data_IF_120684177971
#
_entry.id   IF_120684177971
#
_cell.length_a   1.000
_cell.length_b   1.000
_cell.length_c   1.000
_cell.angle_alpha   90.00
_cell.angle_beta   90.00
_cell.angle_gamma   90.00
#
_symmetry.space_group_name_H-M   'P 1'
#
loop_
_entity.id
_entity.type
_entity.pdbx_description
1 polymer ?
#
# COMPACT_ATOMS: atom_id res chain seq x y z
N UNK A 1 -0.92 -19.29 -6.93
CA UNK A 1 -0.64 -18.86 -5.79
C UNK A 1 -0.15 -19.34 -4.97
N UNK A 2 0.32 -21.22 -5.49
CA UNK A 2 1.93 -22.11 -4.60
C UNK A 2 2.82 -21.69 -5.14
N UNK A 3 3.13 -21.49 -6.31
CA UNK A 3 4.08 -21.11 -7.59
C UNK A 3 4.97 -20.23 -6.49
N UNK A 4 4.29 -19.26 -6.53
CA UNK A 4 4.99 -17.76 -5.93
C UNK A 4 5.31 -18.01 -4.83
N UNK A 5 4.91 -18.64 -3.37
CA UNK A 5 4.86 -19.39 -2.43
C UNK A 5 6.51 -20.07 -2.53
N UNK A 6 7.18 -20.43 -3.23
CA UNK A 6 8.46 -21.26 -3.61
C UNK A 6 9.64 -20.52 -4.05
N UNK A 7 9.02 -18.62 -4.34
CA UNK A 7 9.59 -18.24 -4.51
C UNK A 7 10.00 -17.44 -3.62
N UNK A 8 10.00 -17.37 -2.15
CA UNK A 8 9.75 -16.52 -1.35
C UNK A 8 11.22 -17.53 -0.62
N UNK A 9 11.76 -16.31 -0.09
CA UNK A 9 13.14 -17.25 1.24
C UNK A 9 12.02 -17.97 1.99
N UNK A 10 12.46 -19.15 2.89
CA UNK A 10 11.94 -20.34 3.75
C UNK A 10 11.53 -19.60 4.88
N UNK A 11 12.39 -18.67 5.33
CA UNK A 11 13.00 -18.05 6.54
C UNK A 11 11.38 -16.54 6.29
N UNK A 12 11.40 -16.18 5.46
CA UNK A 12 10.02 -14.85 5.11
C UNK A 12 9.27 -15.52 4.63
N UNK A 13 8.37 -17.19 4.51
CA UNK A 13 7.26 -16.87 4.50
C UNK A 13 6.29 -16.93 5.00
N UNK A 14 5.16 -16.60 4.54
CA UNK A 14 4.10 -16.09 5.92
C UNK A 14 3.59 -17.23 6.47
N UNK A 15 4.25 -18.29 6.78
CA UNK A 15 2.67 -19.27 7.39
C UNK A 15 2.67 -18.83 9.32
N UNK A 16 1.71 -19.30 9.11
CA UNK A 16 1.45 -19.15 10.42
C UNK A 16 1.99 -19.79 11.72
N UNK A 17 2.69 -18.97 12.59
CA UNK A 17 3.64 -19.14 13.58
C UNK A 17 4.77 -19.14 13.51
N UNK A 18 5.26 -18.77 12.22
CA UNK A 18 7.14 -18.88 11.81
C UNK A 18 7.26 -17.57 11.66
N UNK A 19 8.51 -17.19 11.43
CA UNK A 19 9.30 -15.29 11.60
C UNK A 19 8.98 -15.01 10.98
N UNK A 20 8.72 -16.00 9.55
CA UNK A 20 8.33 -14.91 8.18
C UNK A 20 6.47 -14.33 8.32
N UNK A 21 5.75 -15.07 8.97
CA UNK A 21 4.28 -14.72 9.42
C UNK A 21 4.77 -13.25 10.47
N UNK A 22 5.68 -13.15 11.58
CA UNK A 22 6.02 -12.42 11.93
C UNK A 22 6.43 -10.85 11.14
N UNK A 23 7.46 -11.65 10.55
CA UNK A 23 7.91 -10.32 9.77
C UNK A 23 6.67 -9.61 8.95
N UNK A 24 6.22 -10.51 8.04
CA UNK A 24 4.79 -9.99 7.56
C UNK A 24 4.00 -8.95 8.15
N UNK A 25 4.20 -9.43 9.44
CA UNK A 25 2.70 -8.94 10.25
C UNK A 25 3.85 -7.06 10.86
N UNK A 26 4.89 -7.23 10.79
CA UNK A 26 5.84 -6.25 11.05
C UNK A 26 5.92 -5.08 9.86
N UNK A 27 5.54 -5.62 8.48
CA UNK A 27 5.85 -4.82 7.27
C UNK A 27 4.05 -4.56 7.53
N UNK A 28 3.24 -4.73 7.45
CA UNK A 28 2.05 -3.92 7.43
C UNK A 28 1.70 -3.20 8.53
N UNK A 29 1.83 -3.50 10.17
CA UNK A 29 1.66 -2.40 10.61
C UNK A 29 2.70 -1.40 10.50
N UNK A 30 3.81 -1.53 9.46
CA UNK A 30 4.70 0.17 9.12
C UNK A 30 3.93 0.58 8.47
N UNK A 31 3.60 -0.26 7.14
CA UNK A 31 2.57 0.58 6.03
C UNK A 31 1.39 1.51 6.78
N UNK A 32 0.76 0.92 7.66
CA UNK A 32 -0.66 1.80 8.05
C UNK A 32 -0.20 1.07 9.27
N UNK A 33 0.47 2.04 10.43
CA UNK A 33 0.08 1.76 12.32
C UNK A 33 -1.12 2.05 12.74
N UNK A 34 -1.90 1.31 13.69
CA UNK A 34 -3.02 1.39 14.02
C UNK A 34 -3.47 3.00 14.39
N UNK A 35 -2.43 4.05 14.76
CA UNK A 35 -3.08 5.08 14.92
C UNK A 35 -3.14 6.02 13.93
N UNK A 36 -2.63 5.58 12.96
CA UNK A 36 -3.40 6.78 11.40
C UNK A 36 -4.70 5.88 10.70
N UNK A 37 -5.05 4.61 11.27
CA UNK A 37 -6.35 3.71 10.83
C UNK A 37 -7.64 4.41 12.12
N UNK A 38 -6.77 4.67 13.28
CA UNK A 38 -8.36 4.46 14.16
C UNK A 38 -8.50 5.91 14.94
N UNK A 39 -9.34 6.80 15.06
CA UNK A 39 -8.88 8.14 15.81
C UNK A 39 -9.08 7.59 17.54
N UNK A 40 -9.22 6.66 17.85
CA UNK A 40 -9.14 6.23 19.31
C UNK A 40 -7.78 6.19 19.96
N UNK A 41 -7.17 5.85 18.62
CA UNK A 41 -5.48 5.43 19.41
C UNK A 41 -4.49 6.41 18.40
N UNK A 42 -5.29 7.82 18.04
CA UNK A 42 -4.25 9.00 17.89
C UNK A 42 -4.00 9.62 19.10
N UNK A 43 -3.12 10.65 19.43
CA UNK A 43 -2.32 11.37 20.78
C UNK A 43 -2.54 12.36 20.31
N UNK A 44 -3.64 12.55 20.66
CA UNK A 44 -4.08 14.37 20.51
C UNK A 44 -5.00 15.13 19.39
N UNK A 45 -5.47 14.08 18.28
CA UNK A 45 -6.96 14.70 17.96
C UNK A 45 -7.64 15.82 18.32
N UNK A 46 -7.70 17.03 18.04
CA UNK A 46 -8.86 17.73 18.08
C UNK A 46 -10.20 17.06 17.86
N UNK A 47 -11.69 17.26 18.59
CA UNK A 47 -12.88 16.77 18.20
C UNK A 47 -13.21 17.05 16.36
N UNK A 48 -12.84 17.97 15.76
CA UNK A 48 -13.21 18.26 14.74
C UNK A 48 -12.01 17.31 13.82
N UNK A 49 -10.77 17.12 14.28
CA UNK A 49 -9.67 16.66 13.30
C UNK A 49 -10.28 14.95 13.34
N UNK A 50 -11.15 14.58 14.39
CA UNK A 50 -11.47 13.19 14.36
C UNK A 50 -12.26 13.04 12.79
N UNK A 51 -13.55 13.64 13.01
CA UNK A 51 -13.95 13.57 11.70
C UNK A 51 -13.04 13.83 10.59
N UNK A 52 -12.21 14.41 9.86
CA UNK A 52 -11.37 14.67 9.30
C UNK A 52 -10.66 13.08 8.81
N UNK A 53 -10.15 12.71 9.86
CA UNK A 53 -9.35 11.55 10.20
C UNK A 53 -10.44 10.16 9.82
N UNK A 54 -11.11 10.32 10.14
CA UNK A 54 -12.27 8.70 9.91
C UNK A 54 -12.63 9.29 7.73
N UNK A 55 -13.21 10.28 7.94
CA UNK A 55 -13.14 10.71 6.09
C UNK A 55 -12.09 10.39 5.60
N UNK A 56 -11.36 10.55 5.72
CA UNK A 56 -9.42 9.87 5.27
C UNK A 56 -9.56 8.67 5.00
N UNK A 57 -9.73 8.00 6.20
CA UNK A 57 -9.64 6.07 6.44
C UNK A 57 -10.74 6.01 5.58
N UNK A 58 -12.08 6.29 5.60
CA UNK A 58 -13.19 5.92 4.83
C UNK A 58 -12.73 6.31 3.08
N UNK A 59 -11.84 7.39 2.55
CA UNK A 59 -11.85 7.55 1.38
C UNK A 59 -10.83 7.14 0.50
N UNK A 60 -9.76 6.30 1.45
CA UNK A 60 -9.02 5.75 0.51
C UNK A 60 -8.96 3.94 0.71
N UNK A 61 -10.07 3.74 1.52
CA UNK A 61 -10.47 1.94 1.62
C UNK A 61 -11.29 1.88 0.76
N UNK A 62 -12.16 2.94 0.43
CA UNK A 62 -12.94 2.71 -1.13
C UNK A 62 -12.53 2.98 -2.13
N UNK A 63 -11.25 4.06 -2.26
CA UNK A 63 -10.69 4.35 -3.53
C UNK A 63 -9.53 3.78 -4.13
N UNK A 64 -8.62 3.65 -2.85
CA UNK A 64 -6.94 3.32 -3.44
C UNK A 64 -6.65 2.00 -2.62
N UNK A 65 -7.20 1.44 -1.91
CA UNK A 65 -6.69 0.29 -0.93
C UNK A 65 -6.97 -0.92 -2.04
N UNK A 66 -6.04 -2.00 -2.21
CA UNK A 66 -6.47 -3.03 -2.78
C UNK A 66 -5.18 -4.20 -2.21
N UNK A 67 -5.16 -4.99 -2.39
CA UNK A 67 -4.36 -6.59 -2.47
C UNK A 67 -4.18 -7.16 -3.47
N UNK A 68 -2.78 -7.53 -3.72
CA UNK A 68 -2.03 -7.83 -4.99
C UNK A 68 -2.94 -9.41 -5.12
N UNK A 69 -2.83 -9.91 -6.51
CA UNK A 69 -3.94 -11.30 -6.87
C UNK A 69 -2.77 -11.62 -7.58
N UNK A 70 -2.16 -12.78 -7.19
CA UNK A 70 -1.13 -13.84 -7.34
C UNK A 70 -1.42 -14.80 -8.33
N UNK A 71 -1.41 -14.67 -9.38
CA UNK A 71 -2.05 -15.70 -10.74
C UNK A 71 -1.06 -16.20 -11.48
N UNK A 72 -1.25 -16.98 -12.84
CA UNK A 72 -0.48 -16.94 -14.09
C UNK A 72 -1.27 -15.97 -14.98
N UNK A 73 -0.43 -15.36 -16.19
CA UNK A 73 -0.67 -14.41 -16.85
C UNK A 73 -1.95 -14.73 -17.47
N UNK A 74 -2.73 -14.00 -17.50
CA UNK A 74 -4.49 -14.27 -18.65
C UNK A 74 -5.52 -14.84 -17.38
N UNK A 75 -5.01 -14.91 -16.34
CA UNK A 75 -6.08 -15.87 -14.89
C UNK A 75 -6.32 -15.08 -13.89
N UNK A 76 -6.02 -13.12 -14.14
CA UNK A 76 -6.28 -12.63 -12.94
C UNK A 76 -7.41 -12.07 -13.10
N UNK A 77 -8.42 -11.97 -12.19
CA UNK A 77 -9.50 -11.58 -11.73
C UNK A 77 -10.81 -12.21 -11.97
N UNK A 78 -10.72 -13.65 -12.13
CA UNK A 78 -11.35 -14.72 -12.13
C UNK A 78 -12.66 -14.91 -10.83
N UNK A 79 -12.49 -13.97 -9.86
CA UNK A 79 -13.13 -13.88 -8.83
C UNK A 79 -14.28 -12.90 -9.04
N UNK A 80 -14.73 -12.28 -9.80
CA UNK A 80 -15.65 -11.34 -9.83
C UNK A 80 -16.90 -11.71 -11.20
N UNK A 81 -16.94 -12.69 -11.70
CA UNK A 81 -18.64 -13.03 -12.02
C UNK A 81 -19.07 -13.99 -11.38
N UNK A 82 -19.45 -14.02 -10.34
CA UNK A 82 -21.22 -14.86 -10.24
C UNK A 82 -22.25 -13.85 -9.77
N UNK A 83 -23.07 -13.70 -10.35
CA UNK A 83 -23.64 -12.46 -9.93
C UNK A 83 -24.89 -11.80 -10.30
N UNK A 84 -25.48 -12.43 -11.42
CA UNK A 84 -26.78 -11.80 -12.03
C UNK A 84 -27.15 -13.03 -12.99
N UNK A 85 -27.81 -13.92 -12.38
CA UNK A 85 -29.01 -15.14 -12.94
C UNK A 85 -30.09 -13.91 -13.18
N UNK A 86 -30.55 -13.87 -14.65
CA UNK A 86 -31.83 -13.41 -14.85
C UNK A 86 -32.44 -14.62 -15.54
N UNK A 87 -33.23 -14.69 -14.61
CA UNK A 87 -34.67 -16.18 -15.15
C UNK A 87 -35.47 -15.95 -16.09
N UNK A 88 -35.40 -16.56 -16.99
CA UNK A 88 -36.36 -16.79 -17.78
C UNK A 88 -36.96 -18.02 -17.92
N UNK A 89 -37.46 -19.12 -18.15
CA UNK A 89 -37.67 -20.52 -18.12
C UNK A 89 -37.96 -21.24 -18.97
N UNK A 90 -38.45 -22.70 -19.25
CA UNK A 90 -38.52 -23.36 -20.13
C UNK A 90 -38.64 -23.53 -21.87
N UNK A 91 -38.40 -24.80 -21.90
CA UNK A 91 -38.61 -26.23 -22.37
C UNK A 91 -37.51 -26.79 -23.03
N UNK A 92 -38.17 -28.52 -23.22
CA UNK A 92 -37.50 -29.74 -23.60
C UNK A 92 -37.23 -29.71 -25.17
N UNK A 93 -35.93 -30.64 -25.64
CA UNK A 93 -36.18 -31.89 -26.50
C UNK A 93 -34.91 -32.00 -27.60
N UNK A 94 -34.64 -32.92 -27.15
CA UNK A 94 -33.73 -33.91 -27.84
C UNK A 94 -32.38 -33.92 -28.80
N UNK A 95 -31.33 -34.86 -28.44
CA UNK A 95 -30.17 -35.05 -28.89
C UNK A 95 -30.33 -35.29 -30.43
N UNK A 96 -29.83 -34.84 -31.81
CA UNK A 96 -28.46 -36.46 -31.56
C UNK A 96 -27.27 -36.05 -32.19
N UNK A 97 -26.51 -37.17 -32.09
CA UNK A 97 -24.94 -37.23 -32.33
C UNK A 97 -24.34 -36.70 -33.84
N UNK A 98 -22.93 -36.19 -34.01
CA UNK A 98 -22.10 -36.69 -35.20
C UNK A 98 -20.91 -35.86 -34.83
N UNK A 99 -19.77 -36.16 -35.09
CA UNK A 99 -18.63 -35.69 -36.25
C UNK A 99 -17.12 -34.30 -35.46
N UNK A 100 -16.44 -34.80 -36.06
CA UNK A 100 -15.35 -34.06 -35.13
C UNK A 100 -14.92 -32.63 -35.74
N UNK A 101 -14.00 -32.09 -34.74
CA UNK A 101 -12.77 -31.53 -35.73
C UNK A 101 -12.91 -30.24 -35.62
N UNK A 102 -12.60 -29.16 -34.59
CA UNK A 102 -11.72 -27.83 -34.82
C UNK A 102 -11.30 -27.40 -33.71
N UNK A 103 -9.96 -27.44 -32.98
CA UNK A 103 -9.14 -27.58 -32.18
C UNK A 103 -9.64 -25.50 -32.63
N UNK A 104 -10.79 -25.39 -31.83
CA UNK A 104 -10.62 -23.77 -31.52
C UNK A 104 -8.98 -22.90 -30.94
N UNK A 105 -8.87 -22.24 -32.23
CA UNK A 105 -7.30 -21.70 -31.63
C UNK A 105 -7.63 -20.91 -30.72
N UNK A 106 -6.71 -21.09 -29.48
CA UNK A 106 -6.53 -20.15 -28.64
C UNK A 106 -6.37 -18.52 -28.96
N UNK A 107 -6.77 -17.73 -28.39
CA UNK A 107 -6.48 -16.40 -28.47
C UNK A 107 -5.24 -16.46 -29.03
N UNK A 108 -4.61 -15.50 -29.90
CA UNK A 108 -3.60 -15.06 -29.99
C UNK A 108 -2.36 -14.78 -29.01
N UNK A 109 -0.93 -15.79 -28.73
CA UNK A 109 -0.49 -15.83 -27.61
C UNK A 109 0.16 -14.04 -27.30
N UNK A 110 -0.75 -13.24 -26.65
CA UNK A 110 -0.16 -11.73 -26.72
C UNK A 110 1.05 -12.18 -25.46
N UNK A 111 2.43 -11.77 -25.75
CA UNK A 111 2.74 -11.62 -25.12
C UNK A 111 2.70 -10.43 -23.87
N UNK A 112 2.59 -10.82 -22.67
CA UNK A 112 2.35 -10.79 -21.64
C UNK A 112 4.13 -9.63 -21.41
N UNK A 113 3.89 -8.34 -21.04
CA UNK A 113 4.62 -7.60 -20.24
C UNK A 113 4.46 -6.79 -19.14
N UNK A 114 5.53 -6.80 -18.13
CA UNK A 114 5.90 -6.43 -17.12
C UNK A 114 5.19 -4.85 -17.06
N UNK A 115 4.93 -4.39 -15.92
CA UNK A 115 3.83 -2.86 -16.21
C UNK A 115 5.61 -1.74 -15.89
N UNK A 116 5.97 -2.86 -14.86
CA UNK A 116 7.34 -2.18 -14.61
C UNK A 116 8.36 -1.84 -15.22
N UNK A 117 8.74 -3.08 -15.40
CA UNK A 117 10.32 -3.18 -16.43
C UNK A 117 10.13 -3.33 -17.24
N UNK A 118 8.88 -3.34 -18.26
CA UNK A 118 8.42 -3.86 -19.63
C UNK A 118 9.07 -4.82 -20.25
N UNK A 119 9.62 -5.84 -19.53
CA UNK A 119 10.06 -7.33 -20.09
C UNK A 119 9.03 -8.14 -20.06
N UNK A 120 9.06 -8.99 -20.93
CA UNK A 120 8.16 -10.24 -21.18
C UNK A 120 7.94 -10.96 -19.76
N UNK A 121 6.68 -11.38 -19.79
CA UNK A 121 6.52 -12.11 -19.19
C UNK A 121 6.07 -13.83 -19.33
N UNK A 122 7.06 -14.85 -19.49
CA UNK A 122 6.28 -16.45 -19.67
C UNK A 122 5.02 -16.73 -18.69
N UNK A 123 4.28 -17.72 -19.79
CA UNK A 123 3.13 -17.87 -19.32
C UNK A 123 2.81 -19.05 -18.01
N UNK A 124 4.20 -19.19 -17.79
CA UNK A 124 4.28 -20.35 -16.44
C UNK A 124 4.57 -19.38 -15.63
N UNK A 125 5.19 -18.39 -15.67
CA UNK A 125 5.67 -17.39 -14.48
C UNK A 125 4.76 -17.29 -13.56
N UNK A 126 4.54 -16.76 -12.30
CA UNK A 126 3.26 -15.73 -11.50
C UNK A 126 4.02 -14.20 -11.97
N UNK A 127 2.41 -13.54 -11.63
CA UNK A 127 2.37 -12.36 -12.11
C UNK A 127 1.52 -11.66 -10.94
N UNK A 128 1.56 -10.64 -10.57
CA UNK A 128 0.74 -9.66 -9.46
C UNK A 128 0.31 -8.59 -10.56
N UNK A 129 -1.48 -9.29 -10.34
CA UNK A 129 -2.66 -8.64 -10.45
C UNK A 129 -3.04 -7.70 -9.02
N UNK A 130 -3.49 -6.17 -9.57
CA UNK A 130 -3.97 -5.14 -8.97
C UNK A 130 -5.48 -4.71 -9.42
N UNK A 131 -6.42 -5.31 -8.77
CA UNK A 131 -7.65 -4.46 -9.25
C UNK A 131 -8.39 -3.45 -9.49
N UNK A 132 -7.37 -2.05 -8.27
CA UNK A 132 -7.86 -0.87 -8.49
C UNK A 132 -6.60 -0.13 -10.05
N UNK A 133 -5.75 -1.27 -10.39
CA UNK A 133 -4.74 -0.68 -11.32
C UNK A 133 -5.64 -1.33 -13.12
N UNK A 134 -6.48 -2.16 -12.48
CA UNK A 134 -7.26 -2.93 -13.63
C UNK A 134 -6.58 -4.29 -14.27
N UNK A 135 -7.10 -4.91 -14.55
CA UNK A 135 -6.92 -6.18 -14.54
C UNK A 135 -6.04 -6.38 -16.45
N UNK A 136 -5.96 -5.51 -17.06
CA UNK A 136 -5.37 -5.59 -17.99
C UNK A 136 -3.57 -4.92 -17.56
N UNK A 137 -2.96 -4.83 -16.42
CA UNK A 137 -1.63 -4.68 -16.27
C UNK A 137 -1.60 -5.83 -15.16
N UNK A 138 -0.29 -6.13 -15.51
CA UNK A 138 0.68 -7.67 -14.81
C UNK A 138 1.99 -6.89 -14.40
N UNK A 139 2.35 -7.46 -12.99
CA UNK A 139 4.16 -7.28 -12.46
C UNK A 139 4.96 -8.47 -12.28
N UNK A 140 5.67 -8.32 -12.66
CA UNK A 140 6.61 -9.25 -11.80
C UNK A 140 6.19 -9.39 -10.43
N UNK A 141 6.40 -10.19 -9.42
CA UNK A 141 6.51 -10.11 -7.83
C UNK A 141 7.47 -9.08 -7.39
N UNK A 142 8.68 -9.16 -8.07
CA UNK A 142 9.56 -8.56 -7.57
C UNK A 142 9.42 -6.44 -8.20
N UNK A 143 8.22 -6.69 -9.20
CA UNK A 143 8.45 -5.37 -10.15
C UNK A 143 6.94 -4.76 -9.39
N UNK A 144 6.51 -5.16 -8.35
CA UNK A 144 5.02 -4.90 -7.92
C UNK A 144 5.59 -4.22 -6.79
N UNK A 145 6.16 -3.05 -6.58
CA UNK A 145 7.30 -1.92 -5.41
C UNK A 145 5.89 -1.08 -4.96
N UNK A 146 6.49 -0.23 -4.09
CA UNK A 146 5.71 0.97 -3.54
C UNK A 146 6.80 2.18 -4.39
N UNK A 147 6.02 3.00 -5.65
CA UNK A 147 6.85 3.55 -6.12
C UNK A 147 7.98 4.76 -5.35
N UNK A 148 7.61 4.38 -4.45
CA UNK A 148 8.47 5.64 -3.59
C UNK A 148 9.88 5.03 -2.61
N UNK A 149 9.49 4.00 -2.24
CA UNK A 149 10.75 3.43 -1.42
C UNK A 149 11.37 1.88 -1.94
N UNK A 150 10.20 1.15 -3.01
CA UNK A 150 10.56 0.37 -3.76
C UNK A 150 10.09 -0.74 -3.08
N UNK A 151 9.62 -0.78 -1.78
CA UNK A 151 9.49 -1.68 -0.92
C UNK A 151 8.26 -2.65 -1.91
N UNK A 152 8.49 -4.15 -1.63
CA UNK A 152 7.31 -5.71 -2.24
C UNK A 152 5.81 -5.10 -1.46
N UNK A 153 4.85 -5.24 -2.92
CA UNK A 153 3.76 -5.34 -1.91
C UNK A 153 2.62 -6.29 -2.47
N UNK A 154 3.56 -7.45 -3.09
CA UNK A 154 3.00 -8.80 -3.73
C UNK A 154 2.04 -9.37 -2.40
N UNK A 155 2.69 -9.57 -1.21
CA UNK A 155 2.11 -10.21 0.16
C UNK A 155 1.63 -9.23 1.13
N UNK A 156 1.82 -7.71 0.91
CA UNK A 156 1.00 -6.82 1.33
C UNK A 156 -0.09 -6.07 0.74
N UNK A 157 -0.78 -5.14 1.54
CA UNK A 157 -1.33 -4.05 1.25
C UNK A 157 -1.15 -3.39 -0.18
N UNK A 158 -1.76 -2.60 -1.65
CA UNK A 158 -1.79 -1.58 -2.01
C UNK A 158 -1.90 -0.26 -2.07
N UNK A 159 -1.63 0.77 -2.67
CA UNK A 159 -2.48 1.84 -2.87
C UNK A 159 -2.31 2.64 -4.46
N UNK A 160 -3.56 2.34 -4.96
CA UNK A 160 -3.11 2.46 -6.49
C UNK A 160 -3.54 4.25 -6.33
N UNK A 161 -2.55 4.85 -7.27
CA UNK A 161 -2.45 6.54 -7.17
C UNK A 161 -2.07 6.71 -8.52
N UNK A 162 -2.54 7.90 -9.64
CA UNK A 162 -1.85 8.16 -10.76
C UNK A 162 -0.71 7.38 -11.66
N UNK A 163 -1.53 6.20 -11.25
CA UNK A 163 -0.63 4.97 -12.37
C UNK A 163 0.21 4.21 -11.93
N UNK A 164 0.31 4.04 -10.57
CA UNK A 164 1.59 4.15 -9.63
C UNK A 164 0.68 3.38 -8.23
N UNK A 165 1.31 1.76 -7.49
CA UNK A 165 1.32 1.56 -7.02
C UNK A 165 2.16 2.34 -5.59
N UNK A 166 1.33 2.18 -4.42
CA UNK A 166 1.90 2.98 -2.91
C UNK A 166 1.97 2.25 -1.83
N UNK A 167 3.45 1.85 -1.23
CA UNK A 167 2.50 1.56 0.22
C UNK A 167 1.71 2.32 1.37
N UNK A 168 0.95 1.79 2.04
CA UNK A 168 -0.07 2.85 2.85
C UNK A 168 0.80 4.15 3.41
N UNK A 169 2.23 3.78 3.74
CA UNK A 169 2.92 4.83 4.50
C UNK A 169 3.12 6.19 3.68
N UNK A 170 3.61 5.98 2.34
CA UNK A 170 3.91 6.94 1.49
C UNK A 170 2.42 7.71 0.53
N UNK A 171 1.34 6.35 0.53
CA UNK A 171 -0.05 6.56 0.20
C UNK A 171 -0.15 8.11 0.43
N UNK A 172 -0.13 7.83 2.13
CA UNK A 172 -0.93 9.31 2.97
C UNK A 172 -0.07 9.85 3.21
N UNK A 173 1.11 10.05 3.62
CA UNK A 173 1.91 11.04 3.35
C UNK A 173 2.15 11.84 1.72
N UNK A 174 2.03 11.54 1.34
CA UNK A 174 1.57 12.30 -0.43
C UNK A 174 0.17 13.17 0.06
N UNK A 175 -0.78 12.84 0.55
CA UNK A 175 -1.75 13.42 0.51
C UNK A 175 -2.00 13.94 2.39
N UNK A 176 -1.37 13.96 3.01
CA UNK A 176 -0.95 14.59 4.48
C UNK A 176 0.01 14.69 4.98
N UNK A 177 0.91 15.76 5.83
CA UNK A 177 1.87 15.26 6.27
C UNK A 177 2.01 14.92 7.33
N UNK A 178 2.95 14.01 7.75
CA UNK A 178 3.14 13.09 8.59
C UNK A 178 4.60 14.02 9.75
N UNK A 179 4.21 13.58 11.00
CA UNK A 179 4.88 15.31 11.98
C UNK A 179 6.13 13.54 12.29
N UNK A 180 7.33 14.77 11.65
CA UNK A 180 8.61 13.78 12.36
C UNK A 180 8.69 13.74 14.16
N UNK A 181 8.17 14.23 15.02
CA UNK A 181 8.49 13.67 15.96
C UNK A 181 7.69 12.48 16.68
N UNK A 182 6.36 12.70 16.18
CA UNK A 182 5.31 11.04 16.86
C UNK A 182 4.86 10.25 15.62
N UNK A 183 5.41 10.31 14.71
CA UNK A 183 4.86 9.53 13.75
C UNK A 183 3.64 9.38 13.40
N UNK A 184 2.86 10.38 13.81
CA UNK A 184 1.30 10.58 13.05
C UNK A 184 1.02 11.57 12.08
N UNK A 185 0.29 11.11 11.06
CA UNK A 185 -0.28 12.11 10.26
C UNK A 185 -0.75 13.58 11.31
N UNK A 186 -0.47 14.30 10.50
CA UNK A 186 -1.38 15.60 11.07
C UNK A 186 -2.11 16.13 9.94
N UNK A 187 -3.74 15.95 10.90
CA UNK A 187 -4.93 16.46 10.52
C UNK A 187 -4.84 18.17 10.66
N UNK A 188 -4.24 18.96 11.32
CA UNK A 188 -4.27 19.88 11.78
C UNK A 188 -4.11 20.91 10.18
N UNK A 189 -4.71 21.64 10.06
CA UNK A 189 -3.80 22.81 9.23
C UNK A 189 -2.91 23.32 9.72
N UNK A 190 -2.91 23.95 10.68
CA UNK A 190 -2.14 24.27 12.09
C UNK A 190 -0.67 23.88 12.51
N UNK A 191 0.05 23.61 11.95
CA UNK A 191 1.32 22.75 12.06
C UNK A 191 2.89 23.37 11.36
N UNK A 192 4.12 23.09 12.14
CA UNK A 192 4.82 23.09 11.71
C UNK A 192 6.07 22.76 10.71
N UNK A 193 6.69 23.68 9.54
CA UNK A 193 7.25 22.63 8.53
C UNK A 193 8.58 23.55 8.91
N UNK A 194 9.87 22.60 8.42
CA UNK A 194 11.14 22.82 8.32
C UNK A 194 11.95 21.25 7.73
N UNK A 195 12.87 22.49 6.23
CA UNK A 195 13.43 21.21 5.24
C UNK A 195 12.49 19.98 5.50
N UNK A 196 11.52 20.55 4.66
CA UNK A 196 10.73 19.25 3.76
C UNK A 196 9.99 18.49 4.90
N UNK A 197 10.25 18.36 6.59
CA UNK A 197 9.76 17.51 7.81
C UNK A 197 8.46 18.57 7.57
N UNK A 198 8.17 18.07 8.77
CA UNK A 198 6.65 18.63 9.52
C UNK A 198 6.74 18.19 10.65
N UNK A 199 5.78 18.93 11.76
CA UNK A 199 5.55 18.40 12.81
C UNK A 199 4.42 18.99 13.55
N UNK A 200 3.83 18.66 14.29
CA UNK A 200 2.68 19.09 15.27
C UNK A 200 3.12 20.26 15.59
N UNK A 201 2.39 21.45 16.41
CA UNK A 201 2.96 22.74 17.04
C UNK A 201 3.86 21.90 18.20
N UNK A 202 3.38 21.16 19.00
CA UNK A 202 3.57 20.42 20.06
C UNK A 202 4.89 19.58 20.14
N UNK A 203 4.91 19.15 19.06
CA UNK A 203 6.30 18.20 18.97
C UNK A 203 7.08 19.36 18.02
N UNK A 204 7.06 20.61 17.99
CA UNK A 204 8.19 21.12 17.26
C UNK A 204 8.47 22.29 18.38
N UNK A 205 9.74 21.10 19.41
CA UNK A 205 10.10 21.37 20.90
C UNK A 205 11.67 20.73 20.31
N UNK A 206 12.35 21.83 21.32
CA UNK A 206 13.89 21.00 21.26
C UNK A 206 13.72 20.08 21.98
N UNK A 207 14.83 19.20 21.55
CA UNK A 207 14.77 17.29 22.14
C UNK A 207 15.14 17.39 23.16
N UNK A 208 15.87 18.35 23.72
CA UNK A 208 16.85 18.05 25.16
C UNK A 208 16.27 18.71 26.19
N UNK A 209 15.27 20.05 26.14
CA UNK A 209 15.07 21.11 27.19
C UNK A 209 13.23 21.20 26.64
N UNK A 210 12.66 20.36 25.81
CA UNK A 210 11.06 20.30 25.67
C UNK A 210 10.34 21.69 25.26
N UNK A 211 11.62 22.80 25.28
CA UNK A 211 11.03 24.08 24.87
C UNK A 211 10.34 24.18 23.47
N UNK A 212 9.20 24.93 23.14
CA UNK A 212 8.49 25.29 21.79
C UNK A 212 9.50 25.95 20.87
N UNK A 213 9.53 25.95 19.78
CA UNK A 213 10.97 26.48 19.43
C UNK A 213 9.71 27.19 17.99
N UNK A 214 8.48 27.41 17.75
CA UNK A 214 7.75 28.57 17.22
C UNK A 214 8.44 29.70 17.11
N UNK A 215 8.73 30.37 16.26
CA UNK A 215 9.51 32.15 16.47
C UNK A 215 10.46 31.92 16.94
N UNK A 216 11.39 30.38 17.39
CA UNK A 216 12.67 30.74 18.09
C UNK A 216 13.96 30.11 16.90
N UNK A 217 14.85 30.89 17.30
CA UNK A 217 16.48 30.16 16.84
C UNK A 217 16.59 28.42 17.01
N UNK A 218 16.25 27.38 15.97
CA UNK A 218 16.80 26.39 15.96
C UNK A 218 17.97 25.76 15.23
N UNK A 219 18.66 24.51 15.48
CA UNK A 219 18.73 23.64 14.66
C UNK A 219 18.23 22.34 14.71
N UNK A 220 18.47 21.62 13.34
CA UNK A 220 18.13 20.80 12.91
C UNK A 220 18.78 19.82 12.12
N UNK A 221 19.07 18.53 12.74
CA UNK A 221 19.83 17.71 12.41
C UNK A 221 19.00 16.34 12.48
N UNK A 222 18.91 15.64 11.08
CA UNK A 222 18.11 14.80 10.94
C UNK A 222 16.69 14.72 11.62
N UNK A 223 16.05 15.24 11.39
CA UNK A 223 14.50 15.74 12.15
C UNK A 223 15.28 15.96 13.81
N UNK A 224 16.12 15.70 14.52
CA UNK A 224 16.31 16.73 15.90
C UNK A 224 16.28 18.02 15.73
N UNK A 225 15.32 18.43 16.13
CA UNK A 225 15.30 19.95 16.72
C UNK A 225 16.23 20.76 17.88
N UNK A 226 16.73 21.19 18.17
CA UNK A 226 17.70 21.42 19.07
C UNK A 226 17.60 23.20 19.16
N UNK A 227 17.29 24.09 20.48
CA UNK A 227 17.01 25.63 20.57
C UNK A 227 18.82 25.93 20.93
N UNK A 228 18.65 27.04 20.11
CA UNK A 228 20.22 28.12 20.40
C UNK A 228 20.99 27.87 21.46
N UNK A 229 20.26 27.26 22.72
CA UNK A 229 21.09 27.08 23.89
C UNK A 229 21.53 25.74 24.11
N UNK A 230 21.20 25.17 23.92
CA UNK A 230 20.64 23.91 24.08
C UNK A 230 22.12 22.95 22.94
N UNK A 231 22.11 23.55 21.58
CA UNK A 231 22.89 23.05 20.51
C UNK A 231 24.47 24.26 20.66
N UNK A 232 24.61 24.92 21.55
CA UNK A 232 25.49 25.44 21.80
C UNK A 232 26.82 24.67 23.49
N UNK A 233 25.73 24.15 24.06
CA UNK A 233 26.34 23.51 25.09
C UNK A 233 27.17 22.01 24.41
N UNK A 234 26.25 21.71 23.49
CA UNK A 234 26.64 20.37 22.42
C UNK A 234 28.36 20.37 21.84
N UNK A 235 28.61 22.04 21.68
CA UNK A 235 29.99 21.88 21.00
C UNK A 235 31.06 22.42 21.99
N UNK A 236 31.00 21.68 23.14
CA UNK A 236 32.29 21.89 24.36
C UNK A 236 32.39 20.41 25.33
#
# INVERSE_FOLDING_TARGET
AMQYMELIPKDMQPVAGTDGAYYRRRQLLRQLPVYDQDPSQCRGLAEGEVKLMEDFVKKYKAEALGVGEVALPGQGGGGKEEGKAQDTGLAAGKAPETTNGALESAPAAGLYRCDTCKQAVPEDCPVVYADRAGYTRLWHPACFVCCRCAEPLVDLIYFWRSGAAWCGRHYCESLRPRCTGCDEIIFSEDYQQAEGLAWHKKHFACLECETLLSGKAYSLDKGSLRCATCSRSKRL
#
